data_IF_831292374851
#
_entry.id   IF_831292374851
#
_cell.length_a   1.000
_cell.length_b   1.000
_cell.length_c   1.000
_cell.angle_alpha   90.00
_cell.angle_beta   90.00
_cell.angle_gamma   90.00
#
_symmetry.space_group_name_H-M   'P 1'
#
loop_
_entity.id
_entity.type
_entity.pdbx_description
1 polymer ?
#
# COMPACT_ATOMS: atom_id res chain seq x y z
N UNK A 1 -1.49 5.02 29.15
CA UNK A 1 -0.89 5.28 27.21
C UNK A 1 -1.31 6.34 27.05
N UNK A 2 -1.29 6.77 25.93
CA UNK A 2 -1.38 8.14 25.10
C UNK A 2 -2.84 7.67 25.10
N UNK A 3 -3.59 9.27 25.11
CA UNK A 3 -4.89 10.11 24.86
C UNK A 3 -4.98 10.53 23.71
N UNK A 4 -5.80 10.14 22.71
CA UNK A 4 -6.29 11.09 21.81
C UNK A 4 -7.92 11.32 21.67
N UNK A 5 -7.95 12.61 21.63
CA UNK A 5 -9.26 13.27 21.42
C UNK A 5 -9.75 13.43 20.13
N UNK A 6 -10.85 13.05 19.60
CA UNK A 6 -11.10 13.11 18.68
C UNK A 6 -12.55 13.90 18.97
N UNK A 7 -12.75 15.12 17.66
CA UNK A 7 -13.94 15.80 17.06
C UNK A 7 -14.41 15.54 15.83
N UNK A 8 -15.60 15.93 16.22
CA UNK A 8 -16.27 15.44 14.49
C UNK A 8 -17.22 17.21 14.37
N UNK A 9 -17.49 16.98 12.85
CA UNK A 9 -18.70 18.14 12.32
C UNK A 9 -19.95 17.94 13.11
N UNK A 10 -20.86 17.93 12.54
CA UNK A 10 -22.13 18.01 13.19
C UNK A 10 -22.67 16.58 11.70
N UNK A 11 -21.89 16.98 10.61
CA UNK A 11 -22.28 15.36 9.83
C UNK A 11 -21.47 14.17 10.16
N UNK A 12 -20.75 14.16 11.31
CA UNK A 12 -20.21 12.80 11.72
C UNK A 12 -19.17 12.61 10.96
N UNK A 13 -18.18 13.62 10.06
CA UNK A 13 -17.15 13.64 9.44
C UNK A 13 -15.78 13.95 10.61
N UNK A 14 -14.79 13.69 10.81
CA UNK A 14 -14.04 13.74 11.74
C UNK A 14 -13.32 15.11 11.51
N UNK A 15 -13.56 16.30 12.62
CA UNK A 15 -12.83 17.13 12.21
C UNK A 15 -11.13 17.56 12.92
N UNK A 16 -11.08 16.95 14.10
CA UNK A 16 -9.68 17.11 14.89
C UNK A 16 -9.38 15.63 15.97
N UNK A 17 -8.05 15.71 15.61
CA UNK A 17 -7.10 14.65 16.24
C UNK A 17 -6.07 15.23 16.86
N UNK A 18 -6.26 15.21 18.22
CA UNK A 18 -5.58 16.54 19.29
C UNK A 18 -5.15 15.43 20.53
N UNK A 19 -3.61 15.57 21.15
CA UNK A 19 -3.28 14.93 22.46
C UNK A 19 -3.37 15.51 23.57
N UNK A 20 -3.84 15.17 24.47
CA UNK A 20 -4.09 16.11 26.02
C UNK A 20 -2.21 16.73 26.46
N UNK A 21 -1.78 16.60 25.75
CA UNK A 21 -0.84 17.22 25.82
C UNK A 21 -0.11 17.90 24.41
N UNK A 22 0.62 18.98 24.01
CA UNK A 22 0.74 20.07 22.99
C UNK A 22 1.08 19.51 21.62
N UNK A 23 0.67 18.17 21.01
CA UNK A 23 0.71 17.53 19.86
C UNK A 23 -0.71 17.35 19.41
N UNK A 24 -1.15 18.21 18.23
CA UNK A 24 -1.78 18.18 17.51
C UNK A 24 -1.45 17.67 15.63
N UNK A 25 -2.35 16.70 15.60
CA UNK A 25 -2.36 15.83 14.68
C UNK A 25 -2.43 16.20 13.19
N UNK A 26 -4.32 16.44 13.67
CA UNK A 26 -5.21 17.20 12.80
C UNK A 26 -5.92 18.13 13.99
N UNK A 27 -5.81 19.83 13.37
CA UNK A 27 -6.08 20.49 14.18
C UNK A 27 -7.79 20.88 13.64
N UNK A 28 -7.75 20.66 12.19
CA UNK A 28 -9.47 21.02 11.69
C UNK A 28 -9.36 20.07 10.40
N UNK A 29 -10.84 20.01 9.95
CA UNK A 29 -10.82 19.08 9.22
C UNK A 29 -12.06 20.27 8.33
N UNK A 30 -11.71 20.55 6.79
CA UNK A 30 -13.17 20.97 6.01
C UNK A 30 -13.22 20.06 5.35
N UNK A 31 -14.71 19.68 4.99
CA UNK A 31 -15.17 19.23 3.50
C UNK A 31 -16.23 20.10 2.88
N UNK A 32 -14.99 20.53 1.86
CA UNK A 32 -16.38 21.14 0.73
C UNK A 32 -17.04 19.86 -0.25
N UNK A 33 -18.15 20.44 -1.17
CA UNK A 33 -18.73 19.64 -2.03
C UNK A 33 -17.58 19.67 -2.95
N UNK A 34 -16.77 20.03 -3.25
CA UNK A 34 -15.30 19.90 -4.11
C UNK A 34 -13.60 19.95 -3.52
N UNK A 35 -13.80 20.04 -2.12
CA UNK A 35 -12.68 19.26 -1.43
C UNK A 35 -12.71 18.74 0.04
N UNK A 36 -11.32 18.61 0.19
CA UNK A 36 -11.36 18.02 2.00
C UNK A 36 -9.60 18.79 2.39
N UNK A 37 -9.60 19.23 3.56
CA UNK A 37 -8.21 19.77 3.74
C UNK A 37 -8.09 18.74 5.32
N UNK A 38 -6.68 18.41 5.24
CA UNK A 38 -6.32 17.93 6.72
C UNK A 38 -5.53 18.69 7.13
N UNK A 39 -5.30 19.08 8.66
CA UNK A 39 -4.04 19.94 8.39
C UNK A 39 -4.32 20.06 10.47
N UNK A 40 -2.83 19.89 10.56
CA UNK A 40 -2.67 21.08 11.95
C UNK A 40 -2.69 22.12 11.60
N UNK A 41 -2.87 23.24 12.32
CA UNK A 41 -2.35 24.79 11.89
C UNK A 41 -1.39 25.10 11.69
N UNK A 42 -0.53 24.02 10.90
CA UNK A 42 1.16 24.00 10.48
C UNK A 42 1.24 23.83 9.35
N UNK A 43 0.75 22.88 8.86
CA UNK A 43 0.74 21.86 7.18
C UNK A 43 -0.40 21.32 7.23
N UNK A 44 -1.07 21.46 6.22
CA UNK A 44 -2.42 21.40 5.42
C UNK A 44 -2.42 20.25 3.94
N UNK A 45 -3.00 19.54 3.77
CA UNK A 45 -3.46 18.59 2.74
C UNK A 45 -4.80 19.02 2.28
N UNK A 46 -4.91 19.73 0.68
CA UNK A 46 -5.99 19.89 0.05
C UNK A 46 -6.25 18.95 -0.88
N UNK A 47 -7.25 18.27 -0.83
CA UNK A 47 -7.60 17.74 -2.36
C UNK A 47 -8.89 18.69 -3.50
N UNK A 48 -8.56 18.91 -4.53
CA UNK A 48 -9.41 19.49 -5.54
C UNK A 48 -9.79 18.60 -6.39
N UNK A 49 -11.23 18.58 -6.33
CA UNK A 49 -11.72 17.58 -7.81
C UNK A 49 -12.13 18.52 -8.60
N UNK A 50 -12.54 17.29 -9.92
CA UNK A 50 -12.85 18.12 -11.25
C UNK A 50 -14.64 18.59 -10.64
N UNK A 51 -15.29 19.44 -11.40
CA UNK A 51 -16.39 19.33 -11.46
C UNK A 51 -17.70 18.29 -12.04
N UNK A 52 -18.59 17.88 -11.30
CA UNK A 52 -19.02 16.64 -11.85
C UNK A 52 -19.04 16.43 -13.33
N UNK A 53 -19.76 17.55 -14.04
CA UNK A 53 -20.04 17.25 -15.30
C UNK A 53 -18.57 17.35 -16.20
N UNK A 54 -17.46 17.74 -16.03
CA UNK A 54 -16.44 17.26 -16.88
C UNK A 54 -15.96 15.89 -16.72
N UNK A 55 -15.94 15.29 -15.40
CA UNK A 55 -15.00 13.89 -15.02
C UNK A 55 -15.26 13.28 -13.31
N UNK A 56 -16.57 13.43 -13.61
CA UNK A 56 -17.32 12.75 -12.49
C UNK A 56 -16.98 12.88 -10.86
N UNK A 57 -16.59 14.04 -10.65
CA UNK A 57 -16.26 14.57 -9.35
C UNK A 57 -14.65 13.49 -9.13
N UNK A 58 -13.65 13.07 -10.00
CA UNK A 58 -12.80 12.52 -9.57
C UNK A 58 -11.64 13.50 -9.20
N UNK A 59 -10.42 12.74 -8.37
CA UNK A 59 -9.43 14.24 -7.57
C UNK A 59 -9.05 14.62 -9.33
N UNK A 60 -8.30 15.80 -8.93
CA UNK A 60 -7.89 16.64 -10.11
C UNK A 60 -6.54 17.31 -9.42
N UNK A 61 -6.71 17.66 -8.31
CA UNK A 61 -4.97 17.65 -7.17
C UNK A 61 -5.30 17.56 -5.90
N UNK A 62 -4.02 17.02 -5.50
CA UNK A 62 -3.63 16.60 -4.11
C UNK A 62 -2.66 17.91 -3.80
N UNK A 63 -2.79 18.91 -3.04
CA UNK A 63 -1.87 19.59 -2.60
C UNK A 63 -0.99 20.11 -1.13
N UNK A 64 0.15 19.76 -0.82
CA UNK A 64 0.44 20.05 0.52
C UNK A 64 1.64 20.80 0.71
N UNK A 65 1.46 21.62 1.96
CA UNK A 65 2.03 22.58 2.17
C UNK A 65 1.57 23.02 3.40
N UNK A 66 2.26 24.35 3.69
CA UNK A 66 1.90 25.24 4.88
C UNK A 66 0.67 26.59 4.81
N UNK A 67 0.19 26.97 5.48
CA UNK A 67 -1.72 27.55 5.09
C UNK A 67 -1.04 28.61 4.76
N UNK A 68 0.33 29.07 4.38
CA UNK A 68 0.61 30.35 3.68
C UNK A 68 0.79 29.61 2.39
N UNK A 69 0.84 28.88 1.60
CA UNK A 69 1.64 28.32 0.99
C UNK A 69 1.14 26.47 0.80
N UNK A 70 0.26 26.65 0.38
CA UNK A 70 -0.39 25.41 0.37
C UNK A 70 -0.09 24.22 -0.61
N UNK A 71 0.91 24.64 -1.21
CA UNK A 71 1.29 23.38 -2.39
C UNK A 71 3.31 23.78 -2.80
N UNK A 72 3.39 24.31 -1.10
CA UNK A 72 5.25 24.15 -1.60
C UNK A 72 5.88 23.03 -0.82
N UNK A 73 5.18 22.11 -0.46
CA UNK A 73 5.84 20.32 -0.21
C UNK A 73 5.25 19.42 -1.64
N UNK A 74 3.94 19.74 -1.83
CA UNK A 74 3.25 18.46 -2.89
C UNK A 74 2.48 19.48 -3.99
N UNK A 75 2.41 19.20 -5.22
CA UNK A 75 1.27 19.42 -5.92
C UNK A 75 1.19 18.46 -6.89
N UNK A 76 0.27 17.36 -6.70
CA UNK A 76 0.18 16.48 -7.83
C UNK A 76 -0.91 16.81 -8.63
N UNK A 77 -1.11 17.19 -9.70
CA UNK A 77 -2.21 17.07 -10.70
C UNK A 77 -2.41 15.61 -11.20
N UNK A 78 -3.93 15.35 -11.43
CA UNK A 78 -3.83 14.16 -12.38
C UNK A 78 -4.71 14.14 -13.49
N UNK A 79 -4.59 13.97 -14.63
CA UNK A 79 -5.79 13.33 -16.12
C UNK A 79 -6.13 12.22 -16.26
N UNK A 80 -7.09 12.06 -16.49
CA UNK A 80 -7.89 11.06 -17.30
C UNK A 80 -8.24 10.79 -18.03
N UNK A 81 -8.36 9.60 -18.57
CA UNK A 81 -8.96 9.16 -19.94
C UNK A 81 -10.69 9.24 -19.53
N UNK A 82 -11.39 8.87 -20.53
CA UNK A 82 -12.82 8.91 -20.72
C UNK A 82 -13.22 7.56 -19.41
N UNK A 83 -12.43 6.08 -19.70
CA UNK A 83 -12.62 5.32 -18.62
C UNK A 83 -12.73 5.72 -17.13
N UNK A 84 -11.85 6.39 -16.93
CA UNK A 84 -11.30 6.77 -15.71
C UNK A 84 -9.97 6.25 -15.15
N UNK A 85 -8.82 5.92 -16.49
CA UNK A 85 -7.77 5.71 -16.27
C UNK A 85 -7.23 6.77 -16.24
N UNK A 86 -5.59 7.01 -15.27
CA UNK A 86 -5.13 7.98 -15.03
C UNK A 86 -4.38 8.14 -16.44
N UNK A 87 -4.05 8.90 -17.27
CA UNK A 87 -3.31 8.92 -18.62
C UNK A 87 -1.90 9.99 -17.85
N UNK A 88 -2.13 10.87 -17.06
CA UNK A 88 -1.08 11.93 -16.31
C UNK A 88 -1.09 12.20 -15.32
N UNK A 89 0.07 12.08 -14.73
CA UNK A 89 0.77 12.98 -13.25
C UNK A 89 1.17 13.80 -13.20
N UNK A 90 1.23 15.03 -12.87
CA UNK A 90 2.19 15.89 -12.84
C UNK A 90 2.64 16.59 -11.69
N UNK A 91 3.79 16.20 -11.20
CA UNK A 91 4.29 16.72 -10.13
C UNK A 91 5.38 17.96 -10.34
N UNK A 92 4.76 19.10 -9.58
CA UNK A 92 4.76 20.25 -9.49
C UNK A 92 6.19 20.76 -9.10
N UNK A 93 6.91 19.89 -8.05
CA UNK A 93 7.60 20.24 -6.71
C UNK A 93 8.64 19.02 -7.12
N UNK A 94 8.74 18.26 -8.11
CA UNK A 94 9.87 17.07 -8.46
C UNK A 94 11.10 18.19 -8.94
N UNK A 95 11.50 19.73 -8.41
CA UNK A 95 12.71 20.00 -9.26
C UNK A 95 12.49 20.87 -10.39
N UNK A 96 11.07 20.87 -10.69
CA UNK A 96 10.97 21.65 -12.07
C UNK A 96 9.16 20.17 -12.02
N UNK A 97 8.60 21.23 -13.18
CA UNK A 97 7.46 19.95 -13.76
C UNK A 97 7.58 18.22 -14.10
N UNK A 98 7.56 17.48 -13.25
CA UNK A 98 7.84 16.04 -13.57
C UNK A 98 6.48 15.54 -14.14
N UNK A 99 6.05 15.01 -15.22
CA UNK A 99 5.54 14.59 -16.13
C UNK A 99 5.26 12.89 -15.61
N UNK A 100 4.27 11.97 -15.17
CA UNK A 100 4.60 10.51 -15.59
C UNK A 100 3.29 10.55 -16.41
N UNK A 101 3.35 10.33 -17.67
CA UNK A 101 2.43 9.82 -18.59
C UNK A 101 2.13 7.75 -18.71
N UNK A 102 0.69 7.38 -19.03
CA UNK A 102 0.17 6.12 -18.89
C UNK A 102 -1.05 6.19 -20.11
N UNK A 103 -0.34 4.92 -20.76
CA UNK A 103 -1.14 4.49 -21.85
C UNK A 103 -1.74 3.13 -21.54
N UNK A 104 -3.25 2.43 -21.85
CA UNK A 104 -3.85 1.87 -21.45
C UNK A 104 -4.19 1.27 -22.70
N UNK A 105 -4.35 -0.36 -22.50
CA UNK A 105 -5.25 -1.54 -23.68
C UNK A 105 -6.32 -1.46 -23.55
N UNK A 106 -7.29 -1.68 -24.55
CA UNK A 106 -8.86 -2.09 -24.56
C UNK A 106 -9.30 -2.53 -23.24
N UNK A 107 -8.55 -3.28 -22.70
CA UNK A 107 -9.31 -3.96 -21.42
C UNK A 107 -8.99 -3.07 -19.51
N UNK A 108 -7.88 -2.06 -20.41
CA UNK A 108 -8.10 -1.07 -19.14
C UNK A 108 -6.97 -1.43 -18.33
N UNK A 109 -5.70 -2.08 -18.71
CA UNK A 109 -4.28 -2.73 -18.28
C UNK A 109 -3.68 -1.82 -18.94
N UNK A 110 -2.44 -1.69 -17.47
CA UNK A 110 -1.24 -0.39 -18.28
C UNK A 110 -0.36 -0.96 -19.16
N UNK A 111 -0.45 -0.29 -20.30
CA UNK A 111 0.28 -0.50 -21.58
C UNK A 111 1.68 -0.30 -21.57
N UNK A 112 1.59 1.15 -21.07
CA UNK A 112 3.03 1.99 -21.18
C UNK A 112 3.16 2.64 -19.97
N UNK A 113 4.22 3.18 -19.42
CA UNK A 113 4.65 4.14 -18.26
C UNK A 113 5.37 5.21 -18.90
N UNK A 114 5.55 6.06 -18.63
CA UNK A 114 7.32 6.97 -18.90
C UNK A 114 7.24 8.23 -17.96
N UNK A 115 8.41 9.04 -18.32
CA UNK A 115 8.38 10.08 -17.16
C UNK A 115 9.67 10.98 -18.57
N UNK A 116 8.85 12.78 -18.20
CA UNK A 116 9.32 13.63 -18.60
C UNK A 116 9.44 14.52 -17.73
N UNK A 117 10.82 15.55 -17.92
CA UNK A 117 10.74 17.31 -17.06
C UNK A 117 11.28 16.56 -15.91
N UNK A 118 11.22 17.62 -14.96
CA UNK A 118 11.29 17.22 -13.48
C UNK A 118 12.86 17.43 -13.24
N UNK A 119 13.72 17.09 -12.19
CA UNK A 119 14.72 16.22 -11.76
C UNK A 119 14.38 15.44 -10.67
N UNK A 120 15.44 14.44 -11.40
CA UNK A 120 16.00 12.77 -10.72
C UNK A 120 14.42 12.23 -10.70
N UNK A 121 14.56 10.63 -10.67
CA UNK A 121 13.15 9.89 -10.98
C UNK A 121 12.64 9.30 -12.18
N UNK A 122 13.63 10.14 -13.45
CA UNK A 122 13.16 10.12 -14.38
C UNK A 122 13.18 8.45 -14.89
N UNK A 123 12.21 7.87 -15.66
CA UNK A 123 12.66 6.64 -16.35
C UNK A 123 12.41 6.87 -17.77
N UNK A 124 12.78 5.88 -18.97
CA UNK A 124 12.51 6.24 -20.09
C UNK A 124 10.83 5.35 -20.17
N UNK A 125 10.45 5.11 -21.72
CA UNK A 125 9.50 4.27 -21.99
C UNK A 125 9.46 3.06 -21.61
N UNK A 126 8.52 2.58 -20.43
CA UNK A 126 8.63 1.00 -19.66
C UNK A 126 7.23 0.75 -20.47
N UNK A 127 7.13 -0.61 -21.54
CA UNK A 127 5.55 -0.80 -22.02
C UNK A 127 5.57 -2.27 -21.13
N UNK A 128 4.71 -2.47 -21.11
CA UNK A 128 3.66 -3.37 -20.10
C UNK A 128 2.77 -4.13 -21.25
N UNK A 129 2.98 -5.76 -21.05
CA UNK A 129 2.58 -6.52 -22.35
C UNK A 129 1.64 -7.65 -21.68
N UNK A 130 0.76 -8.35 -21.95
CA UNK A 130 -0.30 -9.49 -21.64
C UNK A 130 -0.26 -10.27 -22.20
N UNK A 131 -0.10 -11.55 -21.84
CA UNK A 131 -0.49 -12.89 -22.84
C UNK A 131 -2.01 -12.39 -23.23
N UNK A 132 -2.56 -12.49 -24.55
CA UNK A 132 -4.05 -12.60 -24.83
C UNK A 132 -4.98 -13.73 -24.22
N UNK A 133 -4.21 -15.00 -24.07
CA UNK A 133 -5.21 -16.19 -23.82
C UNK A 133 -5.23 -16.11 -22.15
N UNK A 134 -4.11 -15.95 -21.64
CA UNK A 134 -4.23 -16.11 -19.24
C UNK A 134 -4.42 -14.94 -19.55
N UNK A 135 -4.35 -13.74 -20.04
CA UNK A 135 -4.52 -12.15 -18.87
C UNK A 135 -3.05 -12.03 -18.10
N UNK A 136 -2.20 -13.31 -17.84
CA UNK A 136 -1.18 -12.41 -17.19
C UNK A 136 -0.37 -11.77 -17.96
N UNK A 137 0.64 -11.16 -17.11
CA UNK A 137 1.54 -10.22 -17.72
C UNK A 137 2.78 -11.00 -18.56
N UNK A 138 2.77 -10.35 -20.10
CA UNK A 138 3.96 -11.36 -20.45
C UNK A 138 5.03 -10.53 -20.32
N UNK A 139 5.37 -9.18 -20.21
CA UNK A 139 6.86 -8.62 -20.19
C UNK A 139 6.16 -7.04 -19.19
N UNK A 140 7.34 -6.80 -18.49
CA UNK A 140 6.80 -5.84 -17.41
C UNK A 140 8.20 -4.75 -17.59
N UNK A 141 8.37 -3.70 -18.23
CA UNK A 141 9.05 -2.51 -18.38
C UNK A 141 10.40 -3.16 -18.83
N UNK A 142 10.20 -4.27 -19.84
CA UNK A 142 11.22 -4.78 -21.10
C UNK A 142 11.82 -5.98 -20.31
N UNK A 143 11.50 -6.23 -19.26
CA UNK A 143 11.65 -8.01 -18.79
C UNK A 143 10.66 -8.78 -19.42
N UNK A 144 10.59 -9.44 -19.98
CA UNK A 144 9.72 -10.77 -20.40
C UNK A 144 9.33 -11.79 -18.89
N UNK A 145 8.41 -11.90 -18.64
CA UNK A 145 7.91 -12.68 -17.69
C UNK A 145 7.88 -14.29 -18.05
N UNK A 146 8.09 -15.54 -17.47
CA UNK A 146 7.84 -16.66 -18.40
C UNK A 146 7.24 -17.51 -16.64
N UNK A 147 6.10 -18.89 -17.69
CA UNK A 147 5.26 -19.50 -16.20
C UNK A 147 5.45 -20.68 -17.08
N UNK A 148 6.04 -21.64 -16.30
CA UNK A 148 6.78 -22.34 -16.51
C UNK A 148 5.74 -23.51 -15.77
N UNK A 149 5.42 -23.04 -14.58
CA UNK A 149 4.41 -24.28 -13.44
C UNK A 149 2.84 -23.83 -14.03
N UNK A 150 2.44 -25.53 -14.61
CA UNK A 150 0.81 -25.80 -15.14
C UNK A 150 0.16 -25.85 -14.26
N UNK A 151 0.88 -26.45 -12.65
CA UNK A 151 0.09 -26.04 -11.48
C UNK A 151 -0.29 -24.90 -10.77
N UNK A 152 0.71 -24.03 -11.47
CA UNK A 152 0.00 -22.51 -11.02
C UNK A 152 -0.10 -21.60 -12.31
N UNK A 153 -0.48 -21.82 -13.05
CA UNK A 153 -0.74 -20.92 -14.20
C UNK A 153 -0.67 -19.74 -14.02
N UNK A 154 -0.56 -18.74 -13.13
CA UNK A 154 -0.55 -17.20 -12.37
C UNK A 154 0.55 -16.97 -11.69
N UNK A 155 1.83 -17.84 -12.04
CA UNK A 155 2.98 -18.05 -10.87
C UNK A 155 4.30 -17.72 -11.98
N UNK A 156 5.14 -16.85 -11.72
CA UNK A 156 5.93 -16.77 -12.72
C UNK A 156 6.84 -16.70 -11.89
N UNK A 157 7.65 -18.33 -13.39
CA UNK A 157 8.68 -18.94 -12.87
C UNK A 157 9.93 -18.21 -13.15
N UNK A 158 10.17 -17.47 -13.80
CA UNK A 158 11.44 -16.95 -13.94
C UNK A 158 11.27 -15.70 -15.11
N UNK A 159 12.23 -14.87 -15.37
CA UNK A 159 12.40 -13.69 -16.15
C UNK A 159 13.90 -13.89 -16.98
N UNK A 160 13.44 -12.61 -18.15
CA UNK A 160 14.46 -12.70 -18.96
C UNK A 160 16.01 -11.88 -18.21
N UNK A 161 15.66 -11.21 -17.27
CA UNK A 161 16.88 -10.73 -16.66
C UNK A 161 17.60 -11.75 -15.59
N UNK A 162 17.18 -13.31 -15.47
CA UNK A 162 17.74 -14.07 -15.02
C UNK A 162 16.91 -14.34 -13.46
N UNK A 163 16.12 -14.02 -13.31
CA UNK A 163 15.74 -14.27 -11.89
C UNK A 163 14.72 -15.78 -12.08
N UNK A 164 14.35 -16.19 -10.92
CA UNK A 164 13.64 -17.69 -10.82
C UNK A 164 12.61 -17.68 -9.57
N UNK A 165 12.21 -18.34 -9.68
CA UNK A 165 11.02 -18.34 -8.34
C UNK A 165 10.16 -19.69 -8.57
N UNK A 166 10.37 -19.89 -7.19
CA UNK A 166 9.59 -21.61 -7.00
C UNK A 166 8.45 -21.16 -6.25
N UNK A 167 7.82 -22.58 -6.08
CA UNK A 167 6.40 -22.52 -5.37
C UNK A 167 5.90 -23.75 -4.93
N UNK A 168 4.98 -23.81 -3.66
CA UNK A 168 4.99 -24.95 -2.87
C UNK A 168 3.43 -25.18 -4.00
N UNK A 169 2.94 -26.38 -3.32
CA UNK A 169 1.51 -27.31 -3.88
C UNK A 169 0.38 -26.43 -3.54
N UNK A 170 0.65 -26.04 -2.46
CA UNK A 170 -0.45 -24.58 -2.81
C UNK A 170 -0.26 -23.21 -3.66
N UNK A 171 0.62 -22.56 -4.02
CA UNK A 171 1.34 -21.98 -4.69
C UNK A 171 1.69 -20.44 -4.01
N UNK A 172 2.34 -21.38 -2.66
CA UNK A 172 3.06 -19.77 -1.99
C UNK A 172 4.42 -19.93 -2.66
N UNK A 173 5.32 -19.02 -3.00
CA UNK A 173 7.05 -18.50 -3.03
C UNK A 173 7.65 -19.28 -2.05
N UNK A 174 8.19 -20.31 -2.64
CA UNK A 174 8.77 -20.72 -1.65
C UNK A 174 10.48 -20.58 -2.08
N UNK A 175 11.02 -20.59 -3.33
CA UNK A 175 12.10 -20.05 -3.65
C UNK A 175 12.23 -18.80 -4.17
N UNK A 176 12.49 -17.80 -3.96
CA UNK A 176 13.05 -16.70 -5.04
C UNK A 176 14.54 -16.05 -5.38
N UNK A 177 14.69 -15.90 -6.36
CA UNK A 177 16.23 -15.75 -6.60
C UNK A 177 15.87 -14.42 -7.84
N UNK A 178 16.21 -13.17 -7.16
CA UNK A 178 16.51 -11.77 -7.73
C UNK A 178 17.82 -10.83 -7.98
N UNK A 179 17.91 -10.49 -8.79
CA UNK A 179 19.43 -9.73 -8.59
C UNK A 179 20.71 -10.68 -8.57
N UNK A 180 20.73 -11.98 -8.48
CA UNK A 180 21.84 -12.79 -7.82
C UNK A 180 21.71 -13.44 -6.62
N UNK A 181 20.64 -12.43 -5.38
CA UNK A 181 20.44 -13.20 -4.39
C UNK A 181 19.41 -13.94 -4.36
N UNK A 182 19.75 -15.09 -3.28
CA UNK A 182 18.74 -16.18 -3.53
C UNK A 182 17.93 -16.03 -2.06
N UNK A 183 16.68 -16.22 -1.97
CA UNK A 183 16.00 -16.32 -0.25
C UNK A 183 15.33 -17.43 -0.81
N UNK A 184 14.90 -18.05 0.55
CA UNK A 184 14.00 -19.05 0.62
C UNK A 184 13.40 -18.81 2.03
N UNK A 185 11.56 -18.59 1.27
CA UNK A 185 10.80 -18.38 2.11
C UNK A 185 9.73 -19.43 2.76
N UNK A 186 9.34 -19.42 3.72
CA UNK A 186 8.97 -20.72 4.59
C UNK A 186 7.61 -20.18 4.98
N UNK A 187 6.61 -21.30 4.81
CA UNK A 187 5.22 -20.85 5.27
C UNK A 187 4.25 -21.46 6.79
N UNK A 188 3.76 -21.15 7.44
CA UNK A 188 2.89 -22.05 8.43
C UNK A 188 1.54 -22.92 7.27
N UNK A 189 1.14 -23.18 7.93
CA UNK A 189 -0.59 -24.22 7.60
C UNK A 189 -1.28 -23.44 7.10
N UNK A 190 -1.40 -21.74 7.52
CA UNK A 190 -2.62 -21.29 6.82
C UNK A 190 -1.91 -20.03 6.07
N UNK A 191 -0.44 -20.70 5.15
CA UNK A 191 -0.20 -20.00 4.19
C UNK A 191 0.31 -18.41 4.09
N UNK A 192 0.87 -17.99 5.30
CA UNK A 192 1.53 -16.99 5.61
C UNK A 192 3.22 -17.14 6.48
N UNK A 193 3.95 -15.91 5.55
CA UNK A 193 5.34 -16.09 5.39
C UNK A 193 5.70 -16.14 6.99
N UNK A 194 6.06 -17.60 7.35
CA UNK A 194 6.77 -17.34 8.92
C UNK A 194 8.55 -16.78 8.65
N UNK A 195 8.95 -17.16 7.47
CA UNK A 195 10.44 -17.47 7.70
C UNK A 195 11.12 -16.72 6.66
N UNK A 196 12.06 -16.19 6.47
CA UNK A 196 12.92 -15.74 5.38
C UNK A 196 14.18 -16.42 5.36
N UNK A 197 14.66 -16.90 4.70
CA UNK A 197 16.31 -17.29 4.95
C UNK A 197 17.17 -17.20 3.62
N UNK A 198 18.77 -17.14 3.36
CA UNK A 198 19.53 -17.26 2.54
C UNK A 198 20.04 -15.63 2.31
N UNK A 199 19.82 -15.10 1.30
CA UNK A 199 20.98 -13.73 1.43
C UNK A 199 20.11 -12.68 2.54
N UNK A 200 19.36 -12.79 2.79
CA UNK A 200 18.49 -11.85 4.08
C UNK A 200 17.79 -12.98 5.36
N UNK A 201 17.64 -12.45 6.35
CA UNK A 201 17.24 -13.33 8.02
C UNK A 201 16.31 -13.08 8.65
N UNK A 202 14.86 -13.31 8.65
CA UNK A 202 13.81 -13.06 8.88
C UNK A 202 12.78 -13.87 9.66
N UNK A 203 12.16 -13.43 10.58
CA UNK A 203 11.27 -14.44 11.19
C UNK A 203 9.68 -13.48 11.88
N UNK A 204 8.99 -14.03 11.55
CA UNK A 204 7.11 -12.72 11.67
C UNK A 204 6.52 -14.11 12.50
N UNK A 205 5.98 -13.32 13.20
CA UNK A 205 4.32 -14.05 13.95
C UNK A 205 3.44 -13.05 14.20
N UNK A 206 2.41 -13.92 13.89
CA UNK A 206 0.62 -13.42 13.26
C UNK A 206 -0.53 -13.87 14.59
N UNK A 207 -0.89 -12.90 15.04
CA UNK A 207 -2.47 -13.00 15.54
C UNK A 207 -3.45 -14.34 14.89
N UNK A 208 -4.27 -14.62 15.72
CA UNK A 208 -5.70 -15.95 14.77
C UNK A 208 -5.64 -15.06 13.75
N UNK A 209 -5.90 -13.71 13.72
CA UNK A 209 -7.17 -12.66 12.37
C UNK A 209 -5.61 -12.57 11.32
N UNK A 210 -4.30 -13.19 11.55
CA UNK A 210 -3.50 -12.73 10.71
C UNK A 210 -3.01 -11.85 10.81
N UNK A 211 -3.12 -10.31 11.44
CA UNK A 211 -2.36 -9.66 11.58
C UNK A 211 -0.90 -9.71 12.01
N UNK A 212 0.42 -9.16 11.62
CA UNK A 212 1.80 -9.51 12.05
C UNK A 212 1.66 -9.15 13.23
N UNK A 213 2.39 -9.28 13.94
CA UNK A 213 2.65 -8.67 15.99
C UNK A 213 4.08 -8.87 16.25
N UNK A 214 4.72 -10.08 15.56
CA UNK A 214 6.10 -9.57 15.53
C UNK A 214 7.02 -9.64 14.38
N UNK A 215 7.85 -9.26 13.94
CA UNK A 215 8.92 -9.38 13.47
C UNK A 215 10.38 -9.61 13.43
N UNK A 216 11.19 -10.48 13.58
CA UNK A 216 12.56 -10.05 13.77
C UNK A 216 13.33 -10.00 12.21
N UNK A 217 13.88 -8.98 11.76
CA UNK A 217 14.66 -9.02 10.64
C UNK A 217 16.32 -8.61 10.66
N UNK A 218 17.14 -8.83 10.03
CA UNK A 218 18.61 -8.52 10.54
C UNK A 218 19.12 -8.66 12.04
N UNK A 219 18.10 -9.21 12.46
CA UNK A 219 18.11 -9.50 14.39
C UNK A 219 17.80 -8.06 14.94
N UNK A 220 17.17 -7.54 14.54
CA UNK A 220 16.09 -6.25 15.25
C UNK A 220 15.00 -6.55 14.87
N UNK A 221 13.94 -7.42 16.47
CA UNK A 221 13.20 -7.61 16.85
C UNK A 221 11.85 -6.17 17.02
N UNK A 222 10.83 -6.05 16.16
CA UNK A 222 9.86 -5.04 16.41
C UNK A 222 9.02 -5.98 16.83
N UNK A 223 7.96 -5.46 17.56
CA UNK A 223 6.72 -6.11 18.07
C UNK A 223 5.26 -4.89 17.72
N UNK A 224 4.80 -5.44 17.03
CA UNK A 224 3.47 -4.79 16.75
C UNK A 224 1.94 -4.34 17.42
N UNK A 225 1.62 -3.39 17.55
CA UNK A 225 0.11 -3.48 18.31
C UNK A 225 -0.77 -2.75 17.27
N UNK A 226 -1.25 -3.96 16.60
CA UNK A 226 -2.11 -3.20 15.20
C UNK A 226 -1.33 -2.35 14.35
N UNK A 227 -2.36 -1.71 13.82
CA UNK A 227 -1.25 -0.71 12.96
C UNK A 227 -0.83 1.14 13.44
N UNK A 228 -1.15 0.76 15.15
CA UNK A 228 -0.41 2.10 15.76
C UNK A 228 0.34 2.44 16.40
N UNK A 229 1.16 1.22 16.50
CA UNK A 229 2.23 0.83 17.56
C UNK A 229 3.19 0.00 17.07
N UNK A 230 4.88 0.19 17.05
CA UNK A 230 5.90 -0.59 16.87
C UNK A 230 6.87 -0.13 17.87
N UNK A 231 7.24 -1.55 18.79
CA UNK A 231 8.05 -1.44 19.39
C UNK A 231 8.90 -2.18 19.39
N UNK A 232 10.55 -1.48 19.68
CA UNK A 232 11.81 -2.08 19.81
C UNK A 232 13.02 -2.23 20.63
N UNK A 233 11.82 -2.21 22.16
CA UNK A 233 12.87 -2.76 23.45
C UNK A 233 13.27 -1.93 23.59
N UNK A 234 13.18 0.11 23.14
CA UNK A 234 13.35 1.20 23.64
C UNK A 234 12.31 2.23 23.13
N UNK A 235 12.34 3.33 24.55
CA UNK A 235 11.48 4.05 24.01
C UNK A 235 12.05 5.42 23.35
N UNK A 236 12.93 5.37 22.93
CA UNK A 236 13.99 6.37 21.80
C UNK A 236 13.28 5.91 20.99
N UNK A 237 13.10 4.41 20.41
CA UNK A 237 12.97 3.97 18.90
C UNK A 237 11.71 3.52 18.52
N UNK A 238 10.47 3.32 19.53
CA UNK A 238 9.23 2.89 19.60
C UNK A 238 8.64 3.96 18.33
N UNK A 239 7.78 3.62 17.49
CA UNK A 239 7.15 4.14 16.75
C UNK A 239 5.72 4.26 16.85
N UNK A 240 5.03 5.49 16.54
CA UNK A 240 3.32 5.55 16.79
C UNK A 240 3.10 6.50 15.72
N UNK A 241 1.63 5.76 15.23
CA UNK A 241 0.80 6.15 14.03
C UNK A 241 -0.02 6.55 14.33
N UNK A 242 -0.78 7.60 13.27
CA UNK A 242 -2.14 8.28 13.70
C UNK A 242 -2.81 8.47 12.14
N UNK A 243 -3.89 8.44 12.06
CA UNK A 243 -4.47 8.55 11.33
C UNK A 243 -5.91 8.83 11.18
N UNK A 244 -6.13 9.51 10.02
CA UNK A 244 -7.54 10.57 9.45
C UNK A 244 -8.10 9.78 8.39
N UNK A 245 -9.50 9.89 8.82
CA UNK A 245 -10.39 8.57 7.61
C UNK A 245 -10.11 7.49 7.45
N UNK A 246 -9.17 6.80 8.16
CA UNK A 246 -8.69 5.34 7.62
C UNK A 246 -7.16 5.83 7.32
N UNK A 247 -6.68 7.00 6.67
CA UNK A 247 -5.21 7.16 6.36
C UNK A 247 -4.01 7.44 7.40
N UNK A 248 -2.79 6.80 7.17
CA UNK A 248 -2.02 7.35 7.90
C UNK A 248 -1.28 8.59 7.18
N UNK A 249 -1.44 9.88 8.30
CA UNK A 249 -1.01 11.05 8.29
C UNK A 249 0.00 11.42 8.78
N UNK A 250 0.38 11.03 10.12
CA UNK A 250 1.57 11.14 10.80
C UNK A 250 2.32 10.00 11.27
N UNK A 251 3.21 10.56 12.25
CA UNK A 251 3.83 9.74 12.77
C UNK A 251 4.83 10.35 14.13
N UNK A 252 5.64 9.28 14.91
CA UNK A 252 5.98 9.88 16.20
C UNK A 252 6.96 9.18 16.15
N UNK A 253 8.57 9.33 16.59
CA UNK A 253 9.44 8.35 16.71
C UNK A 253 10.04 8.82 18.26
N UNK A 254 10.27 7.47 19.44
CA UNK A 254 10.75 7.70 20.26
C UNK A 254 9.69 8.60 21.39
N UNK A 255 9.56 9.05 22.46
CA UNK A 255 8.97 9.52 23.87
C UNK A 255 9.28 11.12 23.30
N UNK A 256 10.13 11.73 22.09
CA UNK A 256 10.34 13.00 22.15
C UNK A 256 9.33 13.45 21.15
N UNK A 257 9.37 15.09 20.72
CA UNK A 257 8.49 15.76 20.03
C UNK A 257 8.92 15.38 18.53
N UNK A 258 9.71 14.41 18.27
CA UNK A 258 10.02 14.67 16.74
C UNK A 258 8.58 13.23 15.96
N UNK A 259 7.55 14.54 15.61
CA UNK A 259 6.85 14.26 15.00
C UNK A 259 7.15 14.20 12.78
N UNK A 260 6.32 13.58 12.53
CA UNK A 260 6.65 13.08 10.48
C UNK A 260 5.09 13.17 10.46
N UNK A 261 5.01 14.28 8.98
CA UNK A 261 3.47 14.04 8.39
C UNK A 261 3.88 13.29 7.06
N UNK A 262 3.19 12.57 6.68
CA UNK A 262 3.14 11.64 5.73
C UNK A 262 2.07 12.39 4.87
N UNK A 263 2.68 12.49 3.69
CA UNK A 263 1.81 13.25 2.11
C UNK A 263 2.11 12.22 1.37
N UNK A 264 0.92 11.94 1.38
CA UNK A 264 0.75 10.46 0.01
C UNK A 264 -0.10 10.81 -1.21
N UNK A 265 0.42 10.54 -2.51
CA UNK A 265 -0.22 9.95 -3.75
C UNK A 265 -1.82 9.70 -3.21
N UNK A 266 -2.74 9.40 -4.55
CA UNK A 266 -4.12 9.28 -4.49
C UNK A 266 -3.93 7.62 -4.66
N UNK A 267 -2.78 6.35 -4.34
CA UNK A 267 -3.08 5.82 -3.96
C UNK A 267 -2.70 5.26 -2.18
N UNK A 268 -2.23 6.57 -1.75
CA UNK A 268 -1.91 6.78 -0.60
C UNK A 268 -0.50 6.10 -0.46
N UNK A 269 0.25 6.11 -1.26
CA UNK A 269 1.79 6.06 -0.93
C UNK A 269 2.39 7.64 -0.76
N UNK A 270 3.43 6.92 0.47
CA UNK A 270 4.20 7.86 1.11
C UNK A 270 5.37 8.56 -0.07
N UNK A 271 4.63 9.75 -0.36
CA UNK A 271 5.38 10.84 -1.58
C UNK A 271 6.47 11.43 -1.12
N UNK A 272 5.85 12.21 -0.06
CA UNK A 272 7.21 13.35 0.87
C UNK A 272 6.64 12.94 2.38
N UNK A 273 7.59 13.18 3.14
CA UNK A 273 7.47 13.29 4.70
C UNK A 273 7.83 14.51 4.85
N UNK A 274 7.33 15.47 5.89
CA UNK A 274 7.53 16.68 6.80
C UNK A 274 8.01 16.52 7.61
N UNK A 275 8.89 17.72 8.34
CA UNK A 275 9.08 17.48 9.96
C UNK A 275 8.11 18.16 10.55
N UNK A 276 8.70 18.48 11.81
CA UNK A 276 8.06 19.65 12.63
C UNK A 276 8.26 21.14 12.72
N UNK A 277 8.85 21.26 11.93
CA UNK A 277 9.21 22.44 11.45
C UNK A 277 9.17 22.84 9.94
N UNK A 278 8.16 22.02 9.67
CA UNK A 278 7.21 22.48 8.44
C UNK A 278 8.23 22.33 7.30
N UNK A 279 9.00 21.55 7.43
CA UNK A 279 9.83 21.48 6.17
C UNK A 279 9.51 20.16 5.47
N UNK A 280 9.84 19.81 4.23
CA UNK A 280 10.23 18.37 3.50
C UNK A 280 11.73 17.47 4.09
N UNK A 281 11.03 16.82 4.93
CA UNK A 281 12.66 15.90 5.29
C UNK A 281 13.18 14.62 4.51
N UNK A 282 11.61 14.13 3.95
CA UNK A 282 12.33 13.07 3.03
C UNK A 282 11.35 12.97 1.75
N UNK A 283 11.85 12.22 0.36
CA UNK A 283 10.79 12.35 -0.53
C UNK A 283 11.17 10.79 -1.39
N UNK A 284 10.06 10.11 -2.17
CA UNK A 284 10.30 8.90 -2.63
C UNK A 284 8.80 8.90 -3.56
N UNK A 285 9.82 8.79 -5.22
CA UNK A 285 8.72 8.75 -6.21
C UNK A 285 9.00 7.02 -6.67
N UNK A 286 7.89 6.64 -7.42
CA UNK A 286 7.36 5.36 -7.43
C UNK A 286 7.28 5.35 -8.92
N UNK A 287 7.61 4.18 -9.79
CA UNK A 287 7.20 4.11 -10.99
C UNK A 287 5.89 3.05 -10.61
N UNK A 288 5.33 2.78 -11.74
CA UNK A 288 3.66 2.31 -12.08
C UNK A 288 3.30 1.73 -10.73
N UNK A 289 4.10 0.78 -10.65
CA UNK A 289 4.42 -0.91 -9.88
C UNK A 289 4.99 -0.84 -8.33
N UNK A 290 5.38 0.21 -7.96
CA UNK A 290 5.80 0.06 -6.86
C UNK A 290 7.40 0.33 -6.60
N UNK A 291 8.37 0.34 -7.44
CA UNK A 291 9.55 0.60 -8.07
C UNK A 291 10.27 1.84 -7.34
N UNK A 292 10.64 2.01 -6.47
CA UNK A 292 11.16 3.10 -6.06
C UNK A 292 12.26 3.82 -7.31
N UNK A 293 11.84 4.78 -7.71
CA UNK A 293 12.50 5.83 -9.20
C UNK A 293 13.41 6.99 -8.42
N UNK A 294 13.15 7.25 -7.28
CA UNK A 294 13.72 8.34 -6.24
C UNK A 294 13.78 8.18 -4.85
N UNK A 295 14.84 8.84 -4.59
CA UNK A 295 14.61 8.61 -2.83
C UNK A 295 16.00 10.10 -2.41
N UNK A 296 15.04 11.11 -2.13
CA UNK A 296 15.72 12.33 -1.33
C UNK A 296 15.66 12.00 0.06
N UNK A 297 17.23 11.95 0.68
CA UNK A 297 16.91 11.92 2.39
C UNK A 297 16.30 10.56 2.40
N UNK A 298 16.36 10.28 3.37
CA UNK A 298 16.16 9.11 3.76
C UNK A 298 14.25 9.33 4.82
N UNK A 299 13.34 8.68 4.23
CA UNK A 299 11.98 8.81 5.27
C UNK A 299 11.87 8.12 6.22
N UNK A 300 11.03 8.41 7.35
CA UNK A 300 11.28 7.45 8.76
C UNK A 300 10.40 6.53 8.76
N UNK A 301 9.61 6.37 7.82
CA UNK A 301 8.32 5.55 7.33
C UNK A 301 8.63 4.41 6.58
N UNK A 302 8.82 2.94 6.91
CA UNK A 302 8.99 2.27 6.30
C UNK A 302 7.41 1.91 5.75
N UNK A 303 6.18 2.56 5.90
CA UNK A 303 5.13 2.38 4.75
C UNK A 303 5.12 2.81 3.67
N UNK A 304 5.27 2.76 2.92
CA UNK A 304 5.74 3.26 1.34
C UNK A 304 4.74 2.91 0.41
N UNK A 305 4.70 2.53 -0.67
CA UNK A 305 3.71 2.10 -2.09
C UNK A 305 2.65 1.55 -1.48
N UNK A 306 1.39 2.59 -1.79
CA UNK A 306 0.08 2.09 -1.45
C UNK A 306 -0.41 2.00 0.44
N UNK A 307 0.54 2.57 0.58
CA UNK A 307 0.97 2.92 2.33
C UNK A 307 1.08 1.73 3.27
N UNK A 308 1.64 0.69 2.61
CA UNK A 308 2.15 -0.74 3.03
C UNK A 308 3.38 -1.05 3.50
N UNK A 309 3.73 -1.93 4.48
CA UNK A 309 4.97 -1.92 4.81
C UNK A 309 5.90 -2.81 4.10
N UNK A 310 7.21 -1.61 4.11
CA UNK A 310 8.29 -2.48 2.42
C UNK A 310 9.00 -3.30 3.89
N UNK A 311 9.99 -4.44 3.45
CA UNK A 311 11.23 -5.02 3.82
C UNK A 311 11.92 -4.54 2.97
N UNK A 312 12.49 -4.01 2.78
CA UNK A 312 14.01 -3.98 1.61
C UNK A 312 15.30 -4.54 1.82
N UNK A 313 15.11 -5.27 2.78
CA UNK A 313 16.31 -6.72 3.47
C UNK A 313 16.23 -7.58 2.27
N UNK A 314 14.49 -7.76 1.53
CA UNK A 314 14.77 -8.80 0.83
C UNK A 314 14.45 -8.59 -0.49
N UNK A 315 15.73 -8.15 -0.96
CA UNK A 315 16.17 -8.04 -2.58
C UNK A 315 16.91 -6.41 -2.66
N UNK A 316 17.04 -5.54 -3.73
CA UNK A 316 17.07 -4.67 -4.16
C UNK A 316 16.09 -3.09 -3.60
N UNK A 317 16.40 -1.94 -3.45
CA UNK A 317 15.87 -1.34 -2.72
C UNK A 317 14.44 -0.73 -2.56
N UNK A 318 13.67 -2.26 -3.05
CA UNK A 318 12.14 -2.01 -3.33
C UNK A 318 11.75 -3.12 -2.43
N UNK A 319 12.96 -4.71 -1.87
CA UNK A 319 12.53 -5.64 -1.43
C UNK A 319 10.65 -6.33 -1.51
N UNK A 320 10.07 -6.58 -0.57
CA UNK A 320 9.08 -7.02 -0.78
C UNK A 320 7.81 -5.82 0.34
N UNK A 321 6.80 -6.34 0.00
CA UNK A 321 5.40 -5.36 0.68
C UNK A 321 4.85 -6.10 1.35
N UNK A 322 4.34 -5.73 2.71
CA UNK A 322 3.50 -6.34 3.32
C UNK A 322 1.89 -6.00 3.33
N UNK A 323 0.68 -6.64 2.77
CA UNK A 323 -0.73 -6.41 2.26
C UNK A 323 -1.22 -7.13 3.75
N UNK A 324 -1.02 -6.98 4.68
CA UNK A 324 -1.66 -7.86 5.84
C UNK A 324 -1.84 -9.20 5.78
N UNK A 325 -2.48 -9.33 4.73
CA UNK A 325 -2.63 -11.07 4.72
C UNK A 325 -2.16 -11.84 3.22
N UNK A 326 -0.95 -10.86 2.52
CA UNK A 326 -0.59 -11.13 1.73
C UNK A 326 0.90 -10.02 1.42
N UNK A 327 2.14 -10.76 1.20
CA UNK A 327 3.41 -9.84 0.92
C UNK A 327 3.39 -10.36 -1.20
N UNK A 328 3.44 -8.70 -1.61
CA UNK A 328 3.73 -8.45 -2.86
C UNK A 328 5.40 -8.03 -2.88
N UNK A 329 5.42 -8.40 -4.24
CA UNK A 329 6.85 -8.85 -5.20
C UNK A 329 7.09 -7.41 -6.38
N UNK A 330 7.57 -6.17 -5.70
CA UNK A 330 7.67 -5.22 -6.42
C UNK A 330 8.52 -5.71 -7.59
N UNK A 331 9.26 -6.97 -7.93
CA UNK A 331 10.46 -7.09 -9.08
C UNK A 331 9.36 -7.22 -9.48
N UNK A 332 8.88 -8.56 -9.79
CA UNK A 332 7.83 -9.39 -10.91
C UNK A 332 6.49 -8.38 -10.86
N UNK A 333 5.95 -7.28 -10.17
CA UNK A 333 4.69 -6.81 -9.69
C UNK A 333 3.77 -8.22 -9.34
N UNK A 334 3.99 -9.16 -8.52
CA UNK A 334 2.96 -10.45 -8.34
C UNK A 334 2.60 -10.63 -6.41
N UNK A 335 2.03 -11.05 -6.29
CA UNK A 335 1.58 -11.63 -5.19
C UNK A 335 2.27 -13.09 -4.66
N UNK A 336 2.90 -13.28 -3.95
CA UNK A 336 3.70 -14.26 -3.36
C UNK A 336 2.71 -15.63 -3.15
N UNK A 337 1.40 -15.33 -2.99
CA UNK A 337 0.78 -16.47 -2.69
C UNK A 337 -0.68 -16.70 -3.85
N UNK A 338 -1.36 -17.59 -3.67
CA UNK A 338 -2.64 -17.84 -4.84
C UNK A 338 -3.77 -17.49 -3.68
N UNK A 339 -4.61 -16.96 -4.30
CA UNK A 339 -5.60 -16.15 -3.81
C UNK A 339 -7.00 -16.84 -3.21
N UNK A 340 -6.73 -17.90 -1.98
CA UNK A 340 -7.86 -18.30 -0.96
C UNK A 340 -8.68 -17.35 -1.18
N UNK A 341 -9.64 -17.08 -1.95
CA UNK A 341 -11.07 -16.59 -1.53
C UNK A 341 -12.25 -17.07 -0.66
N UNK A 342 -11.83 -16.66 0.40
CA UNK A 342 -13.47 -16.99 1.60
C UNK A 342 -14.56 -15.52 1.42
N UNK A 343 -14.28 -15.11 0.08
CA UNK A 343 -15.37 -14.60 -0.48
C UNK A 343 -14.91 -14.23 -1.80
N UNK A 344 -16.05 -14.31 -2.78
CA UNK A 344 -15.44 -13.86 -4.79
C UNK A 344 -15.24 -12.81 -4.52
N UNK A 345 -14.18 -11.75 -3.99
CA UNK A 345 -13.20 -10.81 -5.04
C UNK A 345 -12.16 -11.51 -5.68
N UNK A 346 -12.05 -11.47 -6.26
CA UNK A 346 -10.65 -12.01 -7.56
C UNK A 346 -10.20 -10.25 -7.41
N UNK A 347 -8.69 -10.15 -6.92
CA UNK A 347 -8.03 -8.76 -7.17
C UNK A 347 -7.06 -9.47 -8.29
N UNK A 348 -7.83 -8.87 -9.64
CA UNK A 348 -6.80 -8.93 -10.67
C UNK A 348 -5.42 -7.88 -10.03
N UNK A 349 -4.23 -8.37 -10.38
CA UNK A 349 -3.25 -7.36 -10.46
C UNK A 349 -3.45 -5.84 -10.17
N UNK A 350 -2.89 -5.40 -9.32
CA UNK A 350 -2.75 -3.98 -9.15
C UNK A 350 -2.24 -2.82 -9.96
N UNK A 351 -2.79 -2.83 -10.63
CA UNK A 351 -2.17 -1.81 -11.78
C UNK A 351 -3.09 0.01 -11.25
N UNK A 352 -2.94 0.95 -11.70
CA UNK A 352 -3.30 2.30 -11.42
C UNK A 352 -4.71 2.33 -11.41
N UNK A 353 -5.53 0.96 -11.60
CA UNK A 353 -6.97 1.36 -11.60
C UNK A 353 -7.93 1.54 -10.76
N UNK A 354 -8.13 2.85 -10.24
CA UNK A 354 -9.66 3.08 -9.44
C UNK A 354 -10.52 2.04 -9.50
N UNK A 355 -10.60 0.73 -8.46
CA UNK A 355 -11.58 0.45 -8.36
C UNK A 355 -12.86 1.00 -7.05
N UNK A 356 -13.97 2.02 -8.17
CA UNK A 356 -15.13 2.96 -7.17
C UNK A 356 -15.36 1.81 -6.17
N UNK A 357 -15.58 1.62 -4.90
CA UNK A 357 -16.45 1.15 -4.04
C UNK A 357 -17.77 1.95 -4.20
N UNK A 358 -18.67 1.00 -4.09
CA UNK A 358 -20.08 1.81 -4.27
C UNK A 358 -20.38 1.68 -2.33
N UNK A 359 -21.19 3.18 -1.95
CA UNK A 359 -21.28 3.31 -0.88
C UNK A 359 -22.15 1.95 0.05
N UNK A 360 -21.97 2.10 1.40
CA UNK A 360 -22.56 0.84 2.13
C UNK A 360 -24.08 1.50 2.44
N UNK A 361 -24.65 0.51 1.83
CA UNK A 361 -25.92 0.66 2.32
C UNK A 361 -25.92 -0.53 3.59
N UNK A 362 -26.89 0.48 4.19
CA UNK A 362 -27.40 -0.17 5.50
C UNK A 362 -27.57 -1.86 5.87
N UNK A 363 -26.19 -2.56 6.60
CA UNK A 363 -27.03 -4.07 6.63
C UNK A 363 -26.95 -3.84 8.19
N UNK A 364 -28.04 -4.42 8.79
CA UNK A 364 -28.62 -4.68 10.09
C UNK A 364 -27.83 -5.77 10.12
N UNK A 365 -26.82 -6.34 11.23
CA UNK A 365 -26.30 -7.46 11.92
C UNK A 365 -27.25 -7.39 13.10
N UNK A 366 -27.57 -8.87 13.28
CA UNK A 366 -28.78 -9.57 14.33
C UNK A 366 -27.21 -10.14 14.71
N UNK A 367 -26.71 -10.12 15.68
CA UNK A 367 -25.81 -11.43 16.65
C UNK A 367 -26.48 -12.78 16.89
N UNK A 368 -26.20 -13.65 17.08
CA UNK A 368 -26.07 -14.73 17.56
C UNK A 368 -24.95 -15.73 18.42
N UNK A 369 -25.07 -15.21 19.53
CA UNK A 369 -23.63 -15.51 20.32
C UNK A 369 -23.87 -17.27 20.38
N UNK A 370 -22.31 -17.93 19.84
CA UNK A 370 -21.92 -18.86 20.30
C UNK A 370 -20.54 -18.92 20.48
N UNK A 371 -20.30 -19.76 21.90
CA UNK A 371 -19.48 -19.69 22.55
C UNK A 371 -18.54 -20.76 22.08
N UNK A 372 -16.94 -20.45 21.75
CA UNK A 372 -16.27 -21.76 21.52
C UNK A 372 -15.63 -22.97 22.38
N UNK A 373 -15.47 -23.74 22.66
CA UNK A 373 -14.69 -24.78 23.11
C UNK A 373 -13.85 -25.21 22.82
N UNK A 374 -12.61 -24.98 23.15
CA UNK A 374 -11.09 -25.41 22.37
C UNK A 374 -11.17 -27.51 22.40
N UNK A 375 -10.51 -27.58 21.02
CA UNK A 375 -10.35 -29.19 21.11
C UNK A 375 -8.81 -28.85 20.06
N UNK A 376 -8.14 -29.10 20.38
CA UNK A 376 -6.94 -29.47 19.68
C UNK A 376 -6.99 -30.77 19.35
N UNK A 377 -6.81 -31.37 18.16
CA UNK A 377 -6.50 -32.30 17.10
C UNK A 377 -6.83 -32.41 15.92
N UNK A 378 -6.45 -32.34 14.91
CA UNK A 378 -6.65 -32.63 13.57
C UNK A 378 -7.71 -33.81 13.00
N UNK A 379 -8.41 -33.45 12.27
CA UNK A 379 -9.69 -34.47 12.11
C UNK A 379 -10.11 -34.11 10.68
N UNK A 380 -10.07 -34.29 9.45
CA UNK A 380 -10.88 -34.19 8.16
C UNK A 380 -12.32 -34.21 8.70
N UNK A 381 -12.83 -33.00 8.06
CA UNK A 381 -14.88 -33.27 8.24
C UNK A 381 -14.98 -32.43 7.11
N UNK A 382 -15.23 -33.15 5.78
CA UNK A 382 -16.11 -32.50 4.59
C UNK A 382 -18.01 -32.57 5.36
N UNK A 383 -17.66 -31.29 4.98
CA UNK A 383 -19.49 -31.17 5.01
C UNK A 383 -19.68 -30.36 3.63
N UNK A 384 -20.09 -31.30 3.24
CA UNK A 384 -21.15 -30.79 2.12
C UNK A 384 -22.71 -30.30 2.52
N UNK A 385 -22.64 -29.23 1.78
CA UNK A 385 -24.24 -28.47 1.85
C UNK A 385 -25.04 -28.74 0.78
N UNK A 386 -25.96 -29.47 1.11
CA UNK A 386 -26.80 -29.77 0.00
C UNK A 386 -27.93 -28.90 -0.12
N UNK A 387 -28.26 -27.53 -0.76
CA UNK A 387 -29.12 -26.99 -1.15
C UNK A 387 -30.61 -27.41 -1.50
N UNK A 388 -31.30 -27.76 -0.93
CA UNK A 388 -32.88 -27.76 -0.95
C UNK A 388 -33.91 -26.67 -1.04
N UNK A 389 -34.52 -26.27 -2.70
CA UNK A 389 -35.03 -25.15 -2.73
C UNK A 389 -36.60 -25.59 -2.62
N UNK A 390 -36.98 -25.28 -1.77
CA UNK A 390 -38.77 -25.09 -1.76
C UNK A 390 -39.16 -23.59 -1.94
N UNK A 391 -39.96 -23.33 -3.14
CA UNK A 391 -41.04 -22.71 -3.63
C UNK A 391 -42.52 -22.70 -2.71
N UNK A 392 -42.71 -21.54 -1.81
CA UNK A 392 -43.90 -21.21 -2.06
C UNK A 392 -43.61 -19.29 -2.36
#
# INVERSE_FOLDING_TARGET
GEQLNYTYHRQMALDSIVNTAPFTYVASTSYRPDGRVFGDNLLQTDYDYYVWTSQGSRLQFIKSGTPADPDSLQKLEYTYDPNGNITQIVDYNAGGDQTQAFTYDLANRLASAQTSGGSGGGYGEETYTYNAATGNPSNKGGVSLSYGDTNHRHAVTSTSAGSAFQYDENGNMTGRQVEGETFTLTYDCESRLIRVSGAATADFSYDGDGNMVKATVGGVTTYYVGNYFEWTGSVSTMVKYYYADGQRIAMRVGMGSTSYWILGDHLGSTAVTANSSRAKYGELRYKAWGVICYTWQITPTRYRYTGQRQYGEFGSNDGLYFYNARWYDVYVSAILRLTTSKSGSYILNMGPSCVTLPRPSKMTIRYAAALPRHSSTCGSYRKGITLSTNRH
#
